data_IF_112029595461
#
_entry.id   IF_112029595461
#
_cell.length_a   1.000
_cell.length_b   1.000
_cell.length_c   1.000
_cell.angle_alpha   90.00
_cell.angle_beta   90.00
_cell.angle_gamma   90.00
#
_symmetry.space_group_name_H-M   'P 1'
#
loop_
_entity.id
_entity.type
_entity.pdbx_description
1 polymer ?
#
# COMPACT_ATOMS: atom_id res chain seq x y z
N UNK A 1 -1.93 11.89 -9.77
CA UNK A 1 -2.56 10.39 -9.52
C UNK A 1 -3.32 10.70 -8.39
N UNK A 2 -3.45 11.17 -7.55
CA UNK A 2 -4.70 11.30 -6.51
C UNK A 2 -5.91 11.99 -6.97
N UNK A 3 -5.75 13.23 -8.01
CA UNK A 3 -6.63 14.60 -8.08
C UNK A 3 -7.42 13.18 -9.20
N UNK A 4 -7.43 12.55 -10.13
CA UNK A 4 -8.75 11.62 -10.64
C UNK A 4 -9.87 11.14 -9.48
N UNK A 5 -9.01 10.40 -8.68
CA UNK A 5 -9.56 9.95 -7.72
C UNK A 5 -10.78 10.46 -6.81
N UNK A 6 -10.02 11.71 -6.29
CA UNK A 6 -10.40 12.91 -5.79
C UNK A 6 -12.01 13.36 -6.60
N UNK A 7 -11.63 13.77 -7.38
CA UNK A 7 -12.69 14.14 -8.21
C UNK A 7 -13.88 13.39 -8.59
N UNK A 8 -13.57 11.96 -8.29
CA UNK A 8 -14.60 10.74 -8.56
C UNK A 8 -15.29 10.72 -7.23
N UNK A 9 -14.54 10.59 -6.48
CA UNK A 9 -15.11 10.32 -4.91
C UNK A 9 -15.56 11.52 -4.13
N UNK A 10 -15.48 13.00 -4.94
CA UNK A 10 -16.07 14.83 -4.50
C UNK A 10 -15.02 14.73 -2.62
N UNK A 11 -14.08 14.49 -2.77
CA UNK A 11 -13.42 14.22 -1.94
C UNK A 11 -12.06 15.14 -2.20
N UNK A 12 -11.68 15.51 -1.13
CA UNK A 12 -9.91 16.76 -1.18
C UNK A 12 -8.66 15.62 -1.50
N UNK A 13 -8.04 16.16 -2.31
CA UNK A 13 -6.87 15.49 -2.49
C UNK A 13 -5.97 15.01 -1.22
N UNK A 14 -6.42 15.71 -0.05
CA UNK A 14 -5.89 15.81 1.42
C UNK A 14 -6.55 14.31 2.40
N UNK A 15 -8.04 14.56 1.99
CA UNK A 15 -8.77 13.14 2.30
C UNK A 15 -8.53 12.39 1.84
N UNK A 16 -8.77 11.89 0.89
CA UNK A 16 -7.93 10.74 -0.43
C UNK A 16 -6.55 10.39 0.25
N UNK A 17 -5.37 10.97 0.55
CA UNK A 17 -4.28 10.78 0.68
C UNK A 17 -4.26 10.05 2.60
N UNK A 18 -5.07 10.82 3.10
CA UNK A 18 -5.68 10.24 4.83
C UNK A 18 -6.23 9.26 4.64
N UNK A 19 -7.20 8.78 4.14
CA UNK A 19 -8.05 7.60 3.78
C UNK A 19 -7.35 6.84 3.16
N UNK A 20 -6.22 6.68 2.52
CA UNK A 20 -5.31 5.96 1.44
C UNK A 20 -4.26 5.75 3.05
N UNK A 21 -3.81 6.16 4.01
CA UNK A 21 -2.61 5.65 4.75
C UNK A 21 -3.39 5.58 6.14
N UNK A 22 -4.61 5.69 6.47
CA UNK A 22 -6.12 5.11 7.79
C UNK A 22 -6.09 3.66 6.81
N UNK A 23 -6.21 3.34 5.68
CA UNK A 23 -6.58 1.69 4.78
C UNK A 23 -5.08 0.46 5.23
N UNK A 24 -3.64 1.38 5.30
CA UNK A 24 -2.87 0.67 5.61
C UNK A 24 -3.06 -0.31 6.48
N UNK A 25 -2.76 -1.52 6.76
CA UNK A 25 -2.59 -2.01 8.00
C UNK A 25 -1.68 -2.43 8.66
N UNK A 26 -0.43 -1.55 8.11
CA UNK A 26 0.69 -1.45 9.00
C UNK A 26 0.99 -0.16 9.61
N UNK A 27 0.03 0.66 9.55
CA UNK A 27 -0.81 2.14 10.16
C UNK A 27 -1.70 2.20 11.22
N UNK A 28 -1.46 2.17 12.83
CA UNK A 28 -2.37 2.15 13.70
C UNK A 28 -2.84 3.55 14.09
N UNK A 29 -2.25 4.82 13.49
CA UNK A 29 -2.74 6.12 13.70
C UNK A 29 -2.22 7.31 12.83
N UNK A 30 -3.16 8.47 12.52
CA UNK A 30 -2.28 8.74 11.58
C UNK A 30 -2.38 10.49 12.31
N UNK A 31 -1.11 10.75 12.66
CA UNK A 31 -1.23 12.33 12.76
C UNK A 31 -0.87 13.02 12.16
N UNK A 32 -2.14 14.28 12.07
CA UNK A 32 -2.13 15.17 11.12
C UNK A 32 -2.05 16.52 11.53
N UNK A 33 -1.38 17.79 10.68
CA UNK A 33 -0.93 18.83 11.27
C UNK A 33 -1.74 19.28 10.54
N UNK A 34 -2.22 21.00 11.20
CA UNK A 34 -3.11 21.95 10.20
C UNK A 34 -3.07 23.37 10.84
N UNK A 35 -2.95 24.54 9.70
CA UNK A 35 -2.27 25.47 9.86
C UNK A 35 -3.84 26.62 10.17
N UNK A 36 -4.79 25.97 10.44
CA UNK A 36 -5.60 26.93 10.18
C UNK A 36 -7.35 25.37 9.91
N UNK A 37 -8.54 26.23 11.06
CA UNK A 37 -9.81 25.24 11.43
C UNK A 37 -10.41 24.41 9.51
N UNK A 38 -10.22 25.43 9.00
CA UNK A 38 -10.71 24.60 7.70
C UNK A 38 -10.40 23.64 7.44
N UNK A 39 -8.98 23.66 7.11
CA UNK A 39 -7.96 22.77 6.95
C UNK A 39 -8.32 21.47 7.59
N UNK A 40 -8.56 21.68 9.29
CA UNK A 40 -8.62 20.77 10.07
C UNK A 40 -9.70 20.17 9.96
N UNK A 41 -10.87 20.11 9.73
CA UNK A 41 -12.23 20.14 9.50
C UNK A 41 -12.13 19.15 8.22
N UNK A 42 -11.43 19.73 6.89
CA UNK A 42 -11.30 19.20 5.54
C UNK A 42 -10.76 17.92 5.79
N UNK A 43 -9.45 17.74 6.73
CA UNK A 43 -8.36 16.42 6.63
C UNK A 43 -9.15 15.24 7.73
N UNK A 44 -9.83 15.78 8.90
CA UNK A 44 -11.06 15.08 10.12
C UNK A 44 -11.88 13.81 8.38
N UNK A 45 -12.69 14.71 7.99
CA UNK A 45 -13.72 14.18 6.87
C UNK A 45 -13.08 12.53 6.19
N UNK A 46 -11.74 12.85 5.67
CA UNK A 46 -10.93 11.78 5.49
C UNK A 46 -11.36 10.54 6.08
N UNK A 47 -11.93 10.50 7.27
CA UNK A 47 -12.59 8.96 7.93
C UNK A 47 -13.64 8.25 7.34
N UNK A 48 -14.36 9.61 6.60
CA UNK A 48 -15.98 9.20 5.62
C UNK A 48 -15.45 8.54 4.15
N UNK A 49 -14.25 8.84 3.76
CA UNK A 49 -13.71 8.37 2.32
C UNK A 49 -13.58 6.90 2.11
N UNK A 50 -14.32 6.36 1.18
CA UNK A 50 -14.30 4.57 1.07
C UNK A 50 -13.58 4.68 -0.12
N UNK A 51 -12.28 4.22 0.14
CA UNK A 51 -11.53 3.90 -0.82
C UNK A 51 -11.60 2.13 -1.74
N UNK A 52 -12.38 2.48 -3.37
CA UNK A 52 -12.37 1.16 -3.82
C UNK A 52 -11.16 0.07 -3.71
N UNK A 53 -10.69 -1.04 -4.02
CA UNK A 53 -9.83 -1.81 -3.87
C UNK A 53 -8.93 -1.59 -5.08
N UNK A 54 -9.80 -1.01 -6.39
CA UNK A 54 -8.94 -0.32 -7.35
C UNK A 54 -8.31 0.90 -7.14
N UNK A 55 -8.84 1.99 -6.55
CA UNK A 55 -8.28 3.40 -5.82
C UNK A 55 -6.96 3.02 -5.05
N UNK A 56 -6.99 1.89 -3.66
CA UNK A 56 -6.08 1.42 -2.99
C UNK A 56 -5.09 0.68 -4.30
N UNK A 57 -5.07 0.13 -4.53
CA UNK A 57 -4.05 -0.95 -5.35
C UNK A 57 -3.36 -0.30 -6.61
N UNK A 58 -4.51 1.22 -7.35
CA UNK A 58 -3.40 2.60 -7.95
C UNK A 58 -2.83 3.48 -7.28
N UNK A 59 -3.01 3.25 -5.65
CA UNK A 59 -2.24 4.35 -4.90
C UNK A 59 -1.03 3.64 -4.49
N UNK A 60 -1.06 2.41 -4.45
CA UNK A 60 -0.13 1.36 -3.69
C UNK A 60 0.65 1.74 -5.08
N UNK A 61 0.60 1.04 -5.64
CA UNK A 61 1.13 1.28 -7.12
C UNK A 61 2.32 2.36 -7.39
N UNK A 62 1.85 3.39 -7.36
CA UNK A 62 2.83 5.23 -7.15
C UNK A 62 2.84 5.20 -5.95
N UNK A 63 3.12 4.65 -4.96
CA UNK A 63 3.47 5.29 -3.60
C UNK A 63 4.81 3.94 -3.41
N UNK A 64 4.81 3.02 -3.87
CA UNK A 64 6.42 1.98 -3.86
C UNK A 64 7.27 2.84 -3.31
N UNK A 65 7.92 2.59 -2.51
CA UNK A 65 9.65 3.27 -2.54
C UNK A 65 10.01 2.00 -3.40
N UNK A 66 11.40 2.64 -3.24
CA UNK A 66 12.50 1.66 -4.70
C UNK A 66 12.76 1.03 -3.39
N UNK A 67 13.65 0.07 -4.12
CA UNK A 67 14.12 -1.46 -2.84
C UNK A 67 15.59 -0.69 -2.20
N UNK A 68 15.38 -0.52 -0.84
CA UNK A 68 16.62 -0.14 -0.06
C UNK A 68 17.55 -0.97 -0.26
N UNK A 69 18.64 -0.39 0.25
CA UNK A 69 19.99 -1.42 0.45
C UNK A 69 20.08 -2.43 1.64
N UNK A 70 19.96 -3.59 1.44
CA UNK A 70 20.72 -3.96 0.09
C UNK A 70 19.49 -4.99 -0.67
N UNK A 71 18.55 -4.64 -0.56
CA UNK A 71 17.18 -5.30 -1.35
C UNK A 71 17.57 -5.26 -2.79
N UNK A 72 17.94 -4.12 -3.52
CA UNK A 72 18.33 -3.75 -4.93
C UNK A 72 19.57 -4.58 -5.39
N UNK A 73 20.40 -5.16 -4.74
CA UNK A 73 20.96 -6.02 -4.92
C UNK A 73 21.16 -7.26 -5.02
N UNK A 74 19.99 -7.82 -4.08
CA UNK A 74 19.93 -9.06 -4.14
C UNK A 74 19.25 -9.50 -5.18
N UNK A 75 18.44 -9.15 -6.34
CA UNK A 75 18.16 -10.19 -7.24
C UNK A 75 19.43 -10.01 -8.11
N UNK A 76 20.17 -8.94 -8.07
CA UNK A 76 21.82 -8.88 -9.05
C UNK A 76 22.69 -10.26 -8.60
N UNK A 77 23.09 -10.30 -7.30
CA UNK A 77 23.22 -11.00 -7.04
C UNK A 77 23.20 -12.79 -6.62
N UNK A 78 21.93 -13.10 -6.98
CA UNK A 78 21.23 -14.05 -6.70
C UNK A 78 20.61 -14.36 -8.27
N UNK A 79 20.61 -13.83 -8.74
CA UNK A 79 20.39 -14.42 -10.16
C UNK A 79 20.77 -15.34 -11.00
N UNK A 80 22.06 -15.64 -10.65
CA UNK A 80 22.68 -17.13 -10.67
C UNK A 80 22.50 -18.33 -9.74
N UNK A 81 22.18 -17.47 -8.48
CA UNK A 81 21.91 -19.02 -7.34
C UNK A 81 20.34 -20.04 -7.33
N UNK A 82 19.85 -19.11 -7.91
CA UNK A 82 18.02 -19.54 -8.47
C UNK A 82 18.24 -20.55 -9.53
N UNK A 83 18.57 -21.67 -9.03
CA UNK A 83 17.93 -22.85 -10.28
C UNK A 83 16.26 -21.98 -11.07
N UNK A 84 16.13 -21.79 -12.46
CA UNK A 84 15.07 -21.24 -12.85
C UNK A 84 13.92 -22.35 -12.93
N UNK A 85 14.05 -23.81 -12.49
CA UNK A 85 13.25 -25.24 -12.16
C UNK A 85 13.15 -25.27 -10.53
N UNK A 86 13.71 -24.58 -9.96
CA UNK A 86 13.55 -25.11 -8.33
C UNK A 86 12.52 -24.24 -7.76
N UNK A 87 10.84 -24.48 -7.67
CA UNK A 87 10.10 -24.56 -6.96
C UNK A 87 10.67 -24.69 -5.26
N UNK A 88 11.43 -23.84 -4.63
CA UNK A 88 11.87 -23.85 -3.13
C UNK A 88 9.98 -24.32 -2.41
N UNK A 89 8.85 -24.25 -2.72
CA UNK A 89 7.75 -24.18 -2.20
C UNK A 89 6.95 -25.78 -2.08
N UNK A 90 7.63 -26.47 -2.90
CA UNK A 90 7.21 -27.76 -3.73
C UNK A 90 7.07 -28.58 -2.18
N UNK A 91 7.54 -29.03 -1.14
CA UNK A 91 7.96 -29.88 -0.19
C UNK A 91 6.62 -28.89 0.95
N UNK A 92 6.52 -27.69 0.90
CA UNK A 92 5.53 -27.15 1.86
C UNK A 92 4.06 -27.24 1.39
N UNK A 93 4.18 -27.54 0.19
CA UNK A 93 2.73 -28.07 -0.16
C UNK A 93 1.92 -29.70 -0.16
N UNK A 94 3.27 -30.07 0.13
CA UNK A 94 2.90 -31.19 0.97
C UNK A 94 2.26 -31.22 2.26
N UNK A 95 3.13 -30.19 3.08
CA UNK A 95 2.74 -30.56 4.52
C UNK A 95 1.20 -30.17 5.10
N UNK A 96 0.82 -28.96 3.71
CA UNK A 96 -0.42 -28.52 3.85
C UNK A 96 -1.56 -29.61 3.79
N UNK A 97 -1.96 -30.76 3.11
CA UNK A 97 -2.67 -31.47 2.53
C UNK A 97 -3.10 -32.68 3.47
N UNK A 98 -2.12 -32.53 4.42
CA UNK A 98 -2.31 -34.02 5.18
C UNK A 98 -2.91 -33.59 6.64
N UNK A 99 -4.04 -32.30 6.64
CA UNK A 99 -4.86 -31.84 7.77
C UNK A 99 -5.77 -32.35 7.18
N UNK A 100 -6.89 -32.67 7.30
CA UNK A 100 -8.00 -33.49 6.92
C UNK A 100 -8.55 -34.25 7.50
#
# INVERSE_FOLDING_TARGET
>A
MLRPIAEELHASVAQVALAWLLAKPAVTSVIIGAKNLSQLEDNIKAVDVTLSAAHLNALDQVSQLPPEYPGWMVPFQTADRLDPNLDLWSHLKDAVSVGK
#
